data_IF_041014533376
#
_entry.id   IF_041014533376
#
_cell.length_a   1.000
_cell.length_b   1.000
_cell.length_c   1.000
_cell.angle_alpha   90.00
_cell.angle_beta   90.00
_cell.angle_gamma   90.00
#
_symmetry.space_group_name_H-M   'P 1'
#
loop_
_entity.id
_entity.type
_entity.pdbx_description
1 polymer ?
#
# COMPACT_ATOMS: atom_id res chain seq x y z
N UNK A 1 0.25 22.31 16.83
CA UNK A 1 -0.24 20.67 16.78
C UNK A 1 -0.30 20.69 15.24
N UNK A 2 0.33 19.09 14.42
CA UNK A 2 0.20 18.74 13.50
C UNK A 2 -1.39 18.25 13.08
N UNK A 3 -1.98 19.05 12.04
CA UNK A 3 -3.59 18.37 11.61
C UNK A 3 -2.82 17.06 11.25
N UNK A 4 -3.95 15.97 11.56
CA UNK A 4 -3.60 15.11 11.07
C UNK A 4 -4.02 14.32 9.99
N UNK A 5 -3.58 13.18 9.12
CA UNK A 5 -4.16 12.55 7.37
C UNK A 5 -5.14 11.87 7.75
N UNK A 6 -5.77 12.58 7.54
CA UNK A 6 -7.63 11.81 8.13
C UNK A 6 -8.36 11.09 7.00
N UNK A 7 -8.11 10.03 6.91
CA UNK A 7 -8.95 9.71 5.44
C UNK A 7 -9.94 8.73 5.87
N UNK A 8 -11.31 9.04 5.19
CA UNK A 8 -12.77 8.05 5.50
C UNK A 8 -12.97 6.98 4.24
N UNK A 9 -13.29 5.83 4.77
CA UNK A 9 -13.50 4.56 3.68
C UNK A 9 -14.75 4.38 3.03
N UNK A 10 -14.98 3.58 2.74
CA UNK A 10 -16.17 3.56 2.06
C UNK A 10 -17.33 3.10 2.37
N UNK A 11 -17.15 2.76 4.32
CA UNK A 11 -18.57 2.59 4.98
C UNK A 11 -18.68 3.82 5.87
N UNK A 12 -17.60 5.00 5.42
CA UNK A 12 -17.83 6.21 6.31
C UNK A 12 -16.89 6.31 7.80
N UNK A 13 -16.27 4.72 7.85
CA UNK A 13 -15.01 4.90 9.23
C UNK A 13 -13.93 6.03 9.05
N UNK A 14 -13.37 6.27 9.75
CA UNK A 14 -12.02 7.19 9.46
C UNK A 14 -10.92 6.54 9.92
N UNK A 15 -9.67 6.90 9.47
CA UNK A 15 -8.37 5.95 9.18
C UNK A 15 -7.51 7.41 9.31
N UNK A 16 -6.49 7.60 10.90
CA UNK A 16 -5.98 8.59 10.75
C UNK A 16 -4.51 7.41 10.34
N UNK A 17 -3.85 8.46 9.10
CA UNK A 17 -2.41 7.89 8.62
C UNK A 17 -1.00 8.15 8.94
N UNK A 18 0.19 8.09 8.65
CA UNK A 18 1.37 8.70 8.93
C UNK A 18 1.58 9.94 7.78
N UNK A 19 1.63 8.86 6.61
CA UNK A 19 1.51 9.99 5.20
C UNK A 19 0.24 9.31 4.27
N UNK A 20 -0.13 10.11 3.16
CA UNK A 20 -0.50 10.42 1.97
C UNK A 20 0.15 10.90 1.41
N UNK A 21 0.44 10.39 -0.28
CA UNK A 21 0.73 10.97 -1.25
C UNK A 21 -0.57 11.59 -2.14
N UNK A 22 -0.62 12.78 -2.67
CA UNK A 22 -2.04 12.95 -3.23
C UNK A 22 -1.47 14.09 -4.70
N UNK A 23 -2.18 13.41 -5.27
CA UNK A 23 -2.56 14.43 -6.58
C UNK A 23 -3.58 15.73 -6.94
N UNK A 24 -3.20 16.84 -7.02
CA UNK A 24 -4.16 17.64 -6.85
C UNK A 24 -4.58 18.51 -5.76
N UNK A 25 -3.97 17.98 -5.05
CA UNK A 25 -4.04 18.51 -3.61
C UNK A 25 -3.80 19.67 -3.15
N UNK A 26 -4.71 20.35 -2.28
CA UNK A 26 -4.55 21.98 -1.60
C UNK A 26 -4.07 21.10 -0.15
N UNK A 27 -3.74 22.79 0.49
CA UNK A 27 -3.79 22.97 2.33
C UNK A 27 -5.24 22.43 2.29
N UNK A 28 -5.96 23.15 1.85
CA UNK A 28 -7.69 23.21 1.92
C UNK A 28 -8.43 22.20 1.10
N UNK A 29 -7.70 21.35 0.28
CA UNK A 29 -8.45 20.32 -0.65
C UNK A 29 -8.07 19.07 -0.28
N UNK A 30 -8.89 17.80 -0.14
CA UNK A 30 -8.14 16.61 -0.29
C UNK A 30 -8.35 16.31 -1.69
N UNK A 31 -6.89 15.71 -2.78
CA UNK A 31 -6.95 15.47 -3.66
C UNK A 31 -6.81 13.78 -4.04
N UNK A 32 -6.40 13.24 -4.99
CA UNK A 32 -6.81 11.62 -5.45
C UNK A 32 -5.61 11.19 -4.40
N UNK A 33 -5.81 10.21 -3.99
CA UNK A 33 -4.72 9.31 -3.10
C UNK A 33 -3.95 8.74 -4.14
N UNK A 34 -2.56 8.98 -4.16
CA UNK A 34 -1.42 7.81 -4.86
C UNK A 34 -1.10 6.96 -4.31
N UNK A 35 -0.52 7.35 -2.64
CA UNK A 35 0.17 6.59 -1.73
C UNK A 35 -0.58 6.95 -0.44
N UNK A 36 -1.25 5.60 0.30
CA UNK A 36 -0.63 5.24 1.78
C UNK A 36 0.18 5.06 2.50
N UNK A 37 0.69 5.36 3.32
CA UNK A 37 1.93 4.27 4.21
C UNK A 37 2.06 5.01 5.31
N UNK A 38 1.92 3.71 6.03
CA UNK A 38 1.96 3.64 7.65
C UNK A 38 3.43 3.48 7.95
N UNK A 39 3.72 3.86 9.00
CA UNK A 39 5.43 3.37 10.00
C UNK A 39 5.10 2.78 11.16
N UNK A 40 6.23 2.26 11.67
CA UNK A 40 5.32 1.42 12.66
C UNK A 40 7.20 0.84 13.52
N UNK A 41 7.20 1.31 15.20
CA UNK A 41 8.82 0.72 15.64
C UNK A 41 7.84 -0.42 16.44
N UNK A 42 8.51 -1.36 16.63
CA UNK A 42 7.77 -2.53 17.65
C UNK A 42 9.43 -3.13 18.17
N UNK A 43 9.43 -3.19 19.96
CA UNK A 43 9.95 -3.75 20.51
C UNK A 43 10.44 -5.06 20.55
N UNK A 44 8.97 -6.06 20.54
CA UNK A 44 9.25 -7.15 21.06
C UNK A 44 7.97 -7.62 20.05
N UNK A 45 8.14 -9.12 19.75
CA UNK A 45 7.77 -10.45 18.41
C UNK A 45 6.25 -10.42 18.86
N UNK A 46 6.03 -10.43 20.15
CA UNK A 46 4.54 -10.76 20.05
C UNK A 46 3.87 -9.28 20.04
N UNK A 47 4.00 -8.55 19.56
CA UNK A 47 3.24 -7.20 19.29
C UNK A 47 3.46 -7.01 17.56
N UNK A 48 4.31 -7.56 16.87
CA UNK A 48 4.37 -7.29 15.50
C UNK A 48 3.28 -8.12 14.68
N UNK A 49 2.15 -9.13 15.29
CA UNK A 49 1.55 -9.49 13.69
C UNK A 49 0.24 -8.30 14.70
N UNK A 50 -0.04 -8.34 15.33
CA UNK A 50 -0.93 -7.38 15.96
C UNK A 50 -0.83 -6.18 15.27
N UNK A 51 0.02 -5.63 14.96
CA UNK A 51 0.93 -4.19 14.37
C UNK A 51 0.67 -4.55 12.87
N UNK A 52 1.24 -5.48 12.42
CA UNK A 52 0.60 -5.32 10.85
C UNK A 52 -0.96 -5.64 10.56
N UNK A 53 -1.50 -6.51 11.64
CA UNK A 53 -3.27 -6.20 11.44
C UNK A 53 -3.84 -4.90 11.51
N UNK A 54 -3.14 -4.17 11.93
CA UNK A 54 -3.63 -2.91 12.36
C UNK A 54 -3.47 -1.90 11.17
N UNK A 55 -2.40 -2.53 10.83
CA UNK A 55 -1.89 -1.37 9.79
C UNK A 55 -2.73 -1.52 8.08
N UNK A 56 -3.06 -2.97 8.03
CA UNK A 56 -3.69 -3.65 7.08
C UNK A 56 -5.30 -3.19 7.17
N UNK A 57 -5.62 -3.14 8.01
CA UNK A 57 -6.91 -2.46 8.99
C UNK A 57 -7.42 -0.88 8.43
N UNK A 58 -6.72 -0.49 8.78
CA UNK A 58 -6.35 1.07 8.13
C UNK A 58 -6.30 1.55 6.90
N UNK A 59 -5.65 0.52 5.90
CA UNK A 59 -5.18 1.37 4.67
C UNK A 59 -5.61 0.35 3.34
N UNK A 60 -6.73 -1.09 4.10
CA UNK A 60 -6.97 -1.70 3.10
C UNK A 60 -8.57 -1.12 2.88
N UNK A 61 -9.23 -0.76 3.59
CA UNK A 61 -10.61 0.13 3.63
C UNK A 61 -10.43 1.16 2.52
N UNK A 62 -9.27 1.93 2.57
CA UNK A 62 -9.06 3.28 1.88
C UNK A 62 -8.47 2.78 0.30
N UNK A 63 -8.01 1.69 0.14
CA UNK A 63 -7.57 1.06 -1.10
C UNK A 63 -8.89 0.37 -1.98
N UNK A 64 -9.67 -0.02 -1.40
CA UNK A 64 -10.65 -0.55 -1.96
C UNK A 64 -11.58 0.80 -2.18
N UNK A 65 -11.86 1.69 -1.71
CA UNK A 65 -12.85 2.98 -1.64
C UNK A 65 -11.96 4.02 -3.06
N UNK A 66 -10.90 3.78 -2.66
CA UNK A 66 -10.00 4.53 -4.18
C UNK A 66 -9.28 3.16 -5.02
N UNK A 67 -9.86 2.44 -5.52
CA UNK A 67 -9.54 0.96 -6.29
C UNK A 67 -9.11 1.12 -7.45
N UNK A 68 -9.72 2.45 -8.01
CA UNK A 68 -9.49 3.16 -9.69
C UNK A 68 -8.34 3.89 -9.22
N UNK A 69 -7.86 4.56 -8.18
CA UNK A 69 -6.68 5.04 -8.17
C UNK A 69 -5.35 4.24 -7.69
N UNK A 70 -5.69 3.03 -7.94
CA UNK A 70 -4.88 1.91 -7.70
C UNK A 70 -3.68 2.25 -6.63
N UNK A 71 -4.02 3.06 -5.38
CA UNK A 71 -2.87 3.78 -4.82
C UNK A 71 -1.51 2.74 -3.96
N UNK A 72 -0.22 2.77 -4.31
CA UNK A 72 1.03 2.57 -3.44
C UNK A 72 0.70 1.94 -2.28
N UNK A 73 0.24 0.76 -1.80
CA UNK A 73 0.58 0.45 -0.63
C UNK A 73 1.77 0.79 0.10
N UNK A 74 2.08 1.50 1.44
CA UNK A 74 3.45 1.19 1.84
C UNK A 74 3.10 0.82 3.05
N UNK A 75 4.56 0.17 4.03
CA UNK A 75 5.30 0.50 5.17
C UNK A 75 6.14 0.34 5.18
N UNK A 76 6.44 1.25 6.40
CA UNK A 76 7.99 1.64 6.90
C UNK A 76 8.31 1.02 8.50
N UNK A 77 8.41 -0.21 8.74
CA UNK A 77 8.90 -0.94 9.82
C UNK A 77 10.27 -1.06 10.09
N UNK A 78 10.35 -0.89 11.85
CA UNK A 78 11.54 -1.07 12.32
C UNK A 78 11.42 -1.88 13.88
N UNK A 79 12.26 -2.28 13.98
CA UNK A 79 12.62 -2.87 15.45
C UNK A 79 12.03 -4.59 15.19
N UNK A 80 11.56 -4.98 15.85
CA UNK A 80 11.30 -6.46 15.70
C UNK A 80 10.25 -7.23 15.08
N UNK A 81 9.89 -7.77 13.91
CA UNK A 81 8.87 -8.31 13.41
C UNK A 81 9.36 -9.61 12.57
N UNK A 82 8.14 -10.60 12.94
CA UNK A 82 8.63 -12.03 12.21
C UNK A 82 7.78 -12.06 10.97
N UNK A 83 9.09 -12.69 9.91
CA UNK A 83 8.95 -12.85 8.69
C UNK A 83 7.22 -13.17 8.22
N UNK A 84 6.77 -14.20 9.19
CA UNK A 84 4.80 -14.63 8.63
C UNK A 84 4.70 -12.63 8.91
N UNK A 85 5.02 -12.00 9.72
CA UNK A 85 4.22 -10.81 9.84
C UNK A 85 4.55 -9.61 8.75
N UNK A 86 5.74 -10.00 7.83
CA UNK A 86 6.22 -9.09 6.80
C UNK A 86 5.66 -9.84 5.35
N UNK A 87 5.59 -11.03 5.24
CA UNK A 87 4.92 -12.00 4.44
C UNK A 87 3.79 -11.42 4.64
N UNK A 88 2.53 -11.69 5.39
CA UNK A 88 1.21 -11.13 5.81
C UNK A 88 0.77 -9.77 5.10
N UNK A 89 1.75 -8.73 5.13
CA UNK A 89 1.91 -7.76 4.77
C UNK A 89 2.16 -7.42 3.00
N UNK A 90 3.06 -8.51 2.42
CA UNK A 90 3.67 -8.14 1.48
C UNK A 90 2.49 -9.04 0.28
N UNK A 91 1.79 -10.05 1.17
CA UNK A 91 0.73 -10.98 0.29
C UNK A 91 -0.34 -10.20 0.05
N UNK A 92 -0.68 -9.02 0.78
CA UNK A 92 -1.85 -8.13 0.32
C UNK A 92 -1.40 -7.14 -0.13
N UNK A 93 -0.14 -7.22 -0.94
CA UNK A 93 0.18 -6.07 -2.05
C UNK A 93 0.92 -5.11 -1.53
N UNK A 94 1.23 -4.91 -0.07
CA UNK A 94 2.21 -3.75 0.52
C UNK A 94 3.82 -3.89 -0.20
N UNK A 95 4.30 -2.65 -0.22
CA UNK A 95 5.86 -2.41 0.07
C UNK A 95 6.34 -2.35 1.23
N UNK A 96 7.15 -3.27 1.57
CA UNK A 96 7.77 -3.45 3.03
C UNK A 96 9.27 -2.46 3.05
N UNK A 97 9.47 -1.51 3.68
CA UNK A 97 10.65 -1.33 3.90
C UNK A 97 11.02 -1.19 5.54
N UNK A 98 11.33 -2.74 5.83
CA UNK A 98 11.94 -3.06 7.05
C UNK A 98 13.62 -3.14 7.38
N UNK A 99 13.41 -2.06 8.91
CA UNK A 99 14.87 -1.97 9.04
C UNK A 99 15.10 -2.65 10.73
N UNK A 100 15.47 -3.72 10.51
CA UNK A 100 15.51 -4.88 11.65
C UNK A 100 16.34 -4.14 13.03
N UNK A 101 15.48 -4.87 14.02
CA UNK A 101 16.29 -4.29 15.39
C UNK A 101 17.93 -3.97 15.31
N UNK A 102 18.55 -5.41 14.65
CA UNK A 102 20.16 -5.48 14.89
C UNK A 102 20.83 -3.92 13.83
N UNK A 103 20.27 -3.89 12.80
CA UNK A 103 20.93 -2.72 11.96
C UNK A 103 20.82 -1.55 12.67
N UNK A 104 19.91 -1.21 13.85
CA UNK A 104 19.66 -0.12 14.18
C UNK A 104 20.74 -0.09 15.60
N UNK A 105 20.88 -1.19 16.02
CA UNK A 105 21.48 -1.54 17.41
C UNK A 105 22.96 -1.36 16.82
N UNK A 106 23.19 -1.43 15.40
CA UNK A 106 24.75 -1.77 14.82
C UNK A 106 25.01 -0.14 14.70
N UNK A 107 24.05 0.76 14.20
CA UNK A 107 24.34 2.04 14.16
C UNK A 107 24.19 3.07 15.20
N UNK A 108 24.01 2.36 16.70
CA UNK A 108 23.93 2.99 18.02
C UNK A 108 25.60 2.70 18.21
N UNK A 109 26.43 1.52 17.98
CA UNK A 109 27.23 1.04 18.41
C UNK A 109 28.34 1.47 17.52
N UNK A 110 28.02 2.12 16.77
CA UNK A 110 28.94 2.56 16.05
C UNK A 110 29.71 4.21 16.38
N UNK A 111 28.82 4.49 17.07
CA UNK A 111 28.88 5.83 18.06
C UNK A 111 29.19 5.73 19.61
N UNK A 112 29.64 4.27 19.66
CA UNK A 112 29.56 3.96 21.27
C UNK A 112 28.83 3.69 22.00
N UNK A 113 27.56 4.35 21.24
CA UNK A 113 26.09 3.87 22.02
C UNK A 113 25.71 2.67 21.86
N UNK A 114 25.47 1.93 23.09
CA UNK A 114 24.69 0.26 23.06
C UNK A 114 23.26 0.87 23.64
N UNK A 115 22.79 0.72 22.50
CA UNK A 115 20.77 0.44 22.41
C UNK A 115 20.49 -0.77 22.85
N UNK A 116 21.23 -1.73 22.82
CA UNK A 116 20.79 -3.30 23.17
C UNK A 116 20.12 -3.43 23.96
N UNK A 117 18.56 -4.00 23.94
CA UNK A 117 17.56 -4.07 25.21
C UNK A 117 17.08 -5.65 24.94
N UNK A 118 17.23 -6.38 26.23
CA UNK A 118 16.53 -7.47 26.51
C UNK A 118 15.02 -7.44 27.93
N UNK A 119 14.17 -8.55 27.95
CA UNK A 119 13.38 -8.68 28.80
C UNK A 119 13.78 -8.05 30.17
N UNK A 120 14.71 -8.48 30.64
CA UNK A 120 15.62 -8.87 31.58
C UNK A 120 16.60 -7.33 32.13
N UNK A 121 16.58 -6.33 30.94
CA UNK A 121 17.33 -5.23 30.74
C UNK A 121 16.61 -4.75 32.12
N UNK A 122 17.53 -3.73 33.12
CA UNK A 122 16.95 -3.11 33.82
C UNK A 122 16.89 -1.84 33.53
N UNK A 123 15.98 -1.12 34.44
CA UNK A 123 15.30 0.32 34.20
C UNK A 123 16.33 1.62 34.01
N UNK A 124 17.47 1.53 35.05
CA UNK A 124 18.49 2.27 35.29
C UNK A 124 19.48 2.29 33.77
N UNK A 125 19.80 1.39 33.40
CA UNK A 125 20.61 0.96 32.00
C UNK A 125 19.38 1.93 30.82
N UNK A 126 18.21 1.51 30.76
CA UNK A 126 17.52 2.68 30.01
C UNK A 126 17.48 3.72 30.02
N UNK A 127 17.22 5.05 31.76
CA UNK A 127 17.68 5.96 31.72
C UNK A 127 18.79 6.27 31.27
N UNK A 128 19.91 5.62 31.69
CA UNK A 128 21.23 5.66 31.72
C UNK A 128 21.55 5.85 29.85
N UNK A 129 20.83 4.86 29.10
CA UNK A 129 21.10 5.06 27.61
C UNK A 129 20.61 6.22 26.58
N UNK A 130 19.37 6.68 27.07
CA UNK A 130 18.33 7.70 26.66
C UNK A 130 19.02 8.86 27.16
N UNK A 131 19.40 8.99 28.46
CA UNK A 131 20.41 9.97 28.73
C UNK A 131 21.15 10.83 27.71
N UNK A 132 22.18 9.10 27.69
CA UNK A 132 23.09 9.59 26.38
C UNK A 132 22.81 9.99 24.91
N UNK A 133 21.33 9.64 24.51
CA UNK A 133 20.95 9.91 23.26
C UNK A 133 20.62 11.06 23.35
N UNK A 134 20.14 11.58 24.38
CA UNK A 134 19.61 12.77 24.34
C UNK A 134 20.40 13.98 24.59
N UNK A 135 21.81 13.61 25.01
CA UNK A 135 23.19 14.55 25.06
C UNK A 135 23.82 14.00 23.77
N UNK A 136 23.55 13.33 22.87
CA UNK A 136 24.62 13.20 22.06
C UNK A 136 24.66 14.24 21.15
N UNK A 137 25.54 14.73 20.44
CA UNK A 137 25.77 15.88 19.35
C UNK A 137 24.72 15.70 17.78
N UNK A 138 24.36 16.71 17.55
CA UNK A 138 23.57 16.83 16.15
C UNK A 138 25.05 15.28 15.06
N UNK A 139 26.20 15.95 14.94
CA UNK A 139 27.09 15.13 14.01
C UNK A 139 27.17 13.95 14.48
N UNK A 140 27.32 13.18 16.27
CA UNK A 140 26.65 12.02 16.54
C UNK A 140 25.41 11.35 15.88
N UNK A 141 24.50 11.95 15.81
CA UNK A 141 23.14 11.53 15.25
C UNK A 141 23.06 11.48 13.80
N UNK A 142 23.88 12.44 13.34
CA UNK A 142 24.09 12.62 11.31
C UNK A 142 24.77 11.18 11.65
N UNK A 143 25.92 10.59 12.27
CA UNK A 143 26.73 9.64 11.58
C UNK A 143 25.69 8.11 11.52
N UNK A 144 24.93 8.09 13.16
CA UNK A 144 24.07 7.19 13.22
C UNK A 144 23.37 6.92 12.11
N UNK A 145 22.66 8.21 11.98
CA UNK A 145 21.53 8.04 10.68
C UNK A 145 21.81 7.93 9.02
N UNK A 146 23.67 7.91 8.87
CA UNK A 146 24.13 7.63 8.15
C UNK A 146 24.60 6.36 7.81
N UNK A 147 24.98 5.70 8.80
CA UNK A 147 25.10 4.22 8.94
C UNK A 147 24.02 3.25 8.68
N UNK A 148 22.74 3.98 9.24
CA UNK A 148 21.65 3.09 9.51
C UNK A 148 20.78 3.18 7.72
N UNK A 149 21.32 4.46 7.14
CA UNK A 149 20.75 4.57 5.53
C UNK A 149 21.97 3.63 4.95
N UNK A 150 23.00 3.64 5.48
CA UNK A 150 23.66 2.98 4.09
C UNK A 150 23.55 1.20 4.58
N UNK A 151 23.49 0.90 5.60
CA UNK A 151 23.28 -0.43 5.91
C UNK A 151 21.95 -1.01 5.34
N UNK A 152 20.59 -0.09 4.65
CA UNK A 152 19.82 -0.18 4.67
C UNK A 152 19.37 -0.05 3.18
N UNK A 153 20.26 0.05 2.61
CA UNK A 153 20.34 1.11 1.32
C UNK A 153 19.45 0.40 0.62
N UNK A 154 19.76 -0.78 -0.01
CA UNK A 154 19.07 -1.46 -1.20
C UNK A 154 17.51 -2.03 -0.69
N UNK A 155 17.25 -1.98 0.32
CA UNK A 155 15.85 -2.27 1.07
C UNK A 155 15.24 -0.60 0.41
N UNK A 156 15.45 0.65 0.81
CA UNK A 156 15.19 1.87 0.75
C UNK A 156 15.61 2.08 -0.96
N UNK A 157 16.06 1.80 -1.58
CA UNK A 157 16.27 2.20 -2.99
C UNK A 157 14.66 0.97 -3.52
N UNK A 158 14.25 -0.72 -3.24
CA UNK A 158 13.76 -0.86 -4.06
C UNK A 158 12.47 -0.30 -3.88
N UNK A 159 11.76 0.77 -2.32
CA UNK A 159 10.91 0.67 -1.50
C UNK A 159 10.32 1.93 -2.80
N UNK A 160 11.29 3.27 -2.61
CA UNK A 160 11.27 4.24 -3.56
C UNK A 160 11.25 4.35 -4.67
N UNK A 161 12.15 3.22 -5.51
CA UNK A 161 12.01 2.41 -6.78
C UNK A 161 10.37 2.68 -7.24
N UNK A 162 9.91 1.21 -6.45
CA UNK A 162 8.40 0.97 -6.14
C UNK A 162 7.65 2.45 -6.02
N UNK A 163 7.73 2.75 -5.26
CA UNK A 163 6.99 4.24 -5.02
C UNK A 163 6.77 5.37 -6.18
N UNK A 164 7.97 5.44 -6.78
CA UNK A 164 8.72 6.42 -8.04
C UNK A 164 7.55 5.56 -9.33
N UNK A 165 7.60 4.90 -9.46
CA UNK A 165 6.80 3.95 -10.42
C UNK A 165 5.66 3.72 -10.08
N UNK A 166 4.78 3.98 -8.98
CA UNK A 166 3.60 4.15 -8.53
C UNK A 166 3.42 5.71 -9.40
N UNK A 167 3.80 6.57 -8.92
CA UNK A 167 3.83 7.94 -8.94
C UNK A 167 4.03 8.32 -10.46
N UNK A 168 4.79 7.77 -10.69
CA UNK A 168 4.75 8.38 -12.51
C UNK A 168 4.62 7.73 -13.63
N UNK A 169 3.53 6.69 -13.32
CA UNK A 169 2.88 5.83 -14.06
C UNK A 169 1.41 6.78 -15.29
N UNK A 170 1.50 6.51 -16.48
CA UNK A 170 0.32 7.19 -16.99
C UNK A 170 -0.41 5.86 -17.94
N UNK A 171 -1.32 6.17 -18.17
CA UNK A 171 -2.15 5.41 -19.17
C UNK A 171 -1.39 4.99 -21.03
N UNK A 172 -1.51 3.60 -20.89
CA UNK A 172 -0.52 3.42 -22.41
C UNK A 172 -1.50 2.83 -23.05
N UNK A 173 -2.86 2.06 -22.98
CA UNK A 173 -3.76 1.64 -23.70
C UNK A 173 -4.93 1.72 -22.89
N UNK A 174 -6.26 2.30 -23.49
CA UNK A 174 -7.67 2.01 -23.24
C UNK A 174 -8.37 1.14 -24.17
N UNK A 175 -8.68 -0.25 -23.88
CA UNK A 175 -9.66 -0.76 -24.14
C UNK A 175 -11.34 -0.69 -23.89
N UNK A 176 -12.52 -0.48 -24.32
CA UNK A 176 -13.42 -0.52 -24.18
C UNK A 176 -14.03 -1.44 -25.01
N UNK A 177 -14.73 -2.69 -24.79
CA UNK A 177 -15.39 -3.54 -25.51
C UNK A 177 -16.88 -3.81 -24.74
N UNK A 178 -17.99 -3.29 -25.74
CA UNK A 178 -19.16 -3.48 -25.27
C UNK A 178 -19.59 -4.85 -25.30
N UNK A 179 -20.61 -5.25 -24.54
CA UNK A 179 -20.81 -7.21 -24.49
C UNK A 179 -22.37 -6.92 -24.64
N UNK A 180 -22.31 -7.39 -26.04
CA UNK A 180 -23.70 -7.79 -25.95
C UNK A 180 -24.16 -9.38 -26.03
N UNK A 181 -25.54 -9.77 -25.60
CA UNK A 181 -25.49 -11.29 -25.31
C UNK A 181 -27.14 -11.50 -24.82
N UNK A 182 -26.87 -12.97 -23.85
CA UNK A 182 -28.18 -13.23 -23.56
C UNK A 182 -27.29 -13.81 -22.02
N UNK A 183 -28.02 -13.64 -20.66
CA UNK A 183 -27.41 -14.20 -19.61
C UNK A 183 -28.51 -15.51 -19.24
N UNK A 184 -27.37 -16.60 -19.19
CA UNK A 184 -27.89 -17.51 -19.22
C UNK A 184 -27.60 -17.92 -17.47
N UNK A 185 -28.55 -18.32 -16.45
CA UNK A 185 -28.41 -18.91 -15.27
C UNK A 185 -28.26 -20.51 -15.17
N UNK A 186 -27.91 -21.14 -14.38
CA UNK A 186 -28.13 -22.79 -14.23
C UNK A 186 -27.35 -22.87 -12.58
N UNK A 187 -28.53 -24.05 -12.09
CA UNK A 187 -28.60 -24.43 -10.80
C UNK A 187 -27.46 -25.61 -10.66
N UNK A 188 -26.49 -26.03 -11.55
CA UNK A 188 -25.70 -26.68 -11.60
C UNK A 188 -24.39 -26.42 -12.16
N UNK A 189 -23.31 -26.66 -12.10
CA UNK A 189 -21.78 -27.08 -12.87
C UNK A 189 -22.09 -27.27 -14.13
N UNK A 190 -23.10 -28.78 -13.90
CA UNK A 190 -22.52 -29.93 -15.46
C UNK A 190 -23.89 -29.18 -15.95
N UNK A 191 -25.08 -28.70 -15.69
CA UNK A 191 -25.92 -27.81 -16.64
C UNK A 191 -25.53 -26.69 -17.28
N UNK A 192 -24.58 -26.37 -17.22
CA UNK A 192 -23.71 -24.88 -17.75
C UNK A 192 -22.59 -25.47 -18.33
N UNK A 193 -21.65 -26.66 -17.98
CA UNK A 193 -20.97 -27.21 -19.18
C UNK A 193 -21.60 -27.84 -20.28
N UNK A 194 -22.85 -28.80 -20.02
CA UNK A 194 -23.90 -29.00 -20.95
C UNK A 194 -24.38 -27.90 -21.98
N UNK A 195 -24.78 -26.63 -21.65
CA UNK A 195 -24.92 -25.94 -22.31
C UNK A 195 -24.04 -25.10 -23.49
N UNK A 196 -22.75 -25.29 -22.63
CA UNK A 196 -21.27 -25.15 -23.23
C UNK A 196 -21.16 -25.95 -24.42
N UNK A 197 -21.26 -26.88 -24.54
CA UNK A 197 -20.80 -28.09 -25.45
C UNK A 197 -22.06 -28.02 -26.33
N UNK A 198 -22.96 -27.24 -26.17
CA UNK A 198 -24.05 -27.23 -27.42
C UNK A 198 -24.65 -26.00 -27.94
N UNK A 199 -23.79 -25.09 -27.25
CA UNK A 199 -24.04 -23.49 -27.44
C UNK A 199 -23.62 -23.13 -29.27
N UNK A 200 -24.00 -22.53 -30.02
CA UNK A 200 -22.93 -22.02 -30.89
C UNK A 200 -22.74 -20.73 -31.14
N UNK A 201 -21.55 -20.39 -31.51
CA UNK A 201 -21.60 -19.20 -31.55
C UNK A 201 -21.85 -18.13 -32.51
N UNK A 202 -22.25 -17.65 -32.00
CA UNK A 202 -23.17 -16.87 -33.16
C UNK A 202 -22.67 -15.05 -33.11
N UNK A 203 -22.98 -14.40 -34.70
CA UNK A 203 -22.04 -13.25 -35.04
C UNK A 203 -22.77 -11.99 -35.28
N UNK A 204 -24.13 -12.29 -34.45
CA UNK A 204 -25.32 -10.99 -34.35
C UNK A 204 -25.02 -10.37 -32.84
N UNK A 205 -25.19 -8.79 -32.83
CA UNK A 205 -25.30 -8.15 -31.90
C UNK A 205 -26.93 -8.64 -31.27
N UNK A 206 -26.66 -9.45 -29.23
CA UNK A 206 -27.56 -9.54 -28.88
C UNK A 206 -27.87 -8.04 -28.07
N UNK A 207 -28.57 -8.98 -26.85
CA UNK A 207 -29.30 -6.96 -25.98
C UNK A 207 -27.73 -6.85 -25.59
N UNK A 208 -27.55 -5.35 -25.32
CA UNK A 208 -26.64 -4.77 -24.75
C UNK A 208 -26.66 -4.70 -23.30
N UNK A 209 -25.32 -5.45 -22.83
CA UNK A 209 -25.36 -5.80 -21.34
C UNK A 209 -24.43 -5.10 -21.17
N UNK A 210 -23.16 -4.57 -20.73
CA UNK A 210 -22.12 -3.41 -19.78
C UNK A 210 -21.57 -3.24 -21.04
N UNK A 211 -20.20 -2.19 -20.60
CA UNK A 211 -18.89 -2.20 -20.87
C UNK A 211 -17.97 -2.81 -19.60
N UNK A 212 -16.89 -3.90 -20.75
CA UNK A 212 -15.95 -3.85 -19.63
C UNK A 212 -14.76 -2.92 -20.14
N UNK A 213 -14.18 -2.02 -19.32
CA UNK A 213 -12.98 -1.35 -19.67
C UNK A 213 -11.79 -1.59 -19.12
N UNK A 214 -10.71 -2.06 -19.87
CA UNK A 214 -9.12 -2.34 -19.39
C UNK A 214 -8.07 -1.02 -19.76
N UNK A 215 -7.37 -0.29 -18.70
CA UNK A 215 -6.86 0.43 -18.94
C UNK A 215 -5.34 -0.63 -18.44
N UNK A 216 -4.35 -0.11 -19.33
CA UNK A 216 -3.04 -0.51 -19.00
C UNK A 216 -2.03 0.79 -19.01
N UNK A 217 -1.15 0.59 -18.06
CA UNK A 217 -0.05 1.49 -17.53
C UNK A 217 1.04 1.49 -17.74
N UNK A 218 2.08 2.42 -17.41
CA UNK A 218 3.35 2.05 -18.13
C UNK A 218 4.26 1.45 -17.15
N UNK A 219 3.48 1.33 -16.09
CA UNK A 219 4.28 -0.06 -14.90
C UNK A 219 3.85 -0.88 -15.18
N UNK A 220 3.41 -1.25 -16.47
CA UNK A 220 2.58 -2.37 -16.75
C UNK A 220 1.01 -2.96 -15.73
N UNK A 221 0.72 -1.85 -14.70
CA UNK A 221 -0.42 -1.89 -13.37
C UNK A 221 -1.84 -2.30 -14.78
N UNK A 222 -2.71 -2.61 -14.21
CA UNK A 222 -3.92 -2.93 -15.00
C UNK A 222 -5.20 -2.63 -14.45
N UNK A 223 -6.03 -1.69 -14.71
CA UNK A 223 -7.40 -1.56 -13.93
C UNK A 223 -8.30 -2.16 -14.96
N UNK A 224 -9.37 -3.00 -14.31
CA UNK A 224 -10.53 -3.21 -15.01
C UNK A 224 -11.71 -2.90 -14.28
N UNK A 225 -13.10 -2.61 -15.37
CA UNK A 225 -13.81 -1.66 -14.67
C UNK A 225 -15.39 -2.74 -15.72
N UNK A 226 -16.24 -3.01 -14.94
CA UNK A 226 -17.42 -3.26 -15.91
C UNK A 226 -18.64 -2.28 -15.54
N UNK A 227 -19.09 -1.78 -16.84
CA UNK A 227 -19.92 -0.36 -16.05
C UNK A 227 -21.16 -0.66 -17.35
N UNK A 228 -22.37 -0.67 -16.80
CA UNK A 228 -23.41 -0.62 -17.38
C UNK A 228 -23.98 0.84 -18.28
N UNK A 229 -23.98 1.67 -18.27
CA UNK A 229 -24.59 3.23 -18.58
C UNK A 229 -22.89 3.99 -19.29
N UNK A 230 -23.13 4.14 -20.12
CA UNK A 230 -22.10 4.91 -21.56
C UNK A 230 -21.80 6.36 -20.53
N UNK A 231 -23.21 6.96 -19.93
CA UNK A 231 -21.99 8.12 -19.59
C UNK A 231 -20.86 7.93 -18.24
N UNK A 232 -21.63 6.54 -17.53
CA UNK A 232 -20.53 6.46 -16.41
C UNK A 232 -19.51 5.72 -16.50
N UNK A 233 -18.83 4.88 -18.20
CA UNK A 233 -17.89 4.88 -18.80
C UNK A 233 -17.15 5.90 -18.91
N UNK A 234 -18.16 7.30 -19.95
CA UNK A 234 -16.78 8.49 -19.85
C UNK A 234 -16.62 9.22 -18.75
N UNK A 235 -17.30 9.07 -17.56
CA UNK A 235 -16.95 9.61 -16.28
C UNK A 235 -16.00 9.28 -15.62
N UNK A 236 -15.78 7.39 -15.87
CA UNK A 236 -14.33 6.95 -15.16
C UNK A 236 -13.30 6.73 -16.04
N UNK A 237 -13.31 7.13 -17.44
CA UNK A 237 -12.36 7.20 -18.41
C UNK A 237 -11.79 9.07 -18.33
N UNK A 238 -12.43 9.88 -17.88
CA UNK A 238 -12.02 11.15 -17.75
C UNK A 238 -10.94 11.29 -16.12
N UNK A 239 -11.85 10.50 -15.38
CA UNK A 239 -10.97 10.07 -14.05
C UNK A 239 -9.55 9.35 -14.00
N UNK A 240 -9.72 8.27 -14.93
CA UNK A 240 -8.45 7.84 -15.16
C UNK A 240 -7.37 8.43 -15.65
N UNK A 241 -8.05 9.04 -17.28
CA UNK A 241 -6.84 9.94 -17.95
C UNK A 241 -6.44 11.21 -17.26
N UNK A 242 -6.94 11.77 -15.52
CA UNK A 242 -6.35 12.17 -14.83
C UNK A 242 -5.37 11.84 -13.89
N UNK A 243 -4.84 10.48 -13.88
CA UNK A 243 -4.08 9.89 -12.98
C UNK A 243 -2.87 10.07 -13.45
#
# INVERSE_FOLDING_TARGET
>A
MSKKVTWEDQYGNVHDLDFVIERDGTEEKIGRPLAFIETAWRRYTKHSRNKAQEIQGAILPLAEKYRWNNPFLGTVLAGVFTEGSLDQLRSLGFNVLYFPYDTIVAAFHSEKIDISFGENTPDRLFQKTTNKIEKASKATMTRIRTHLVRNNQAAIDRFFDALKKRLGRHVTRVVVIPLYGRINEFATIEDAVSFLDRHMVYEGSGEFRKYEIRIEFSNADKVEAFIEAKDKVKEFLVFVAGQ
#
